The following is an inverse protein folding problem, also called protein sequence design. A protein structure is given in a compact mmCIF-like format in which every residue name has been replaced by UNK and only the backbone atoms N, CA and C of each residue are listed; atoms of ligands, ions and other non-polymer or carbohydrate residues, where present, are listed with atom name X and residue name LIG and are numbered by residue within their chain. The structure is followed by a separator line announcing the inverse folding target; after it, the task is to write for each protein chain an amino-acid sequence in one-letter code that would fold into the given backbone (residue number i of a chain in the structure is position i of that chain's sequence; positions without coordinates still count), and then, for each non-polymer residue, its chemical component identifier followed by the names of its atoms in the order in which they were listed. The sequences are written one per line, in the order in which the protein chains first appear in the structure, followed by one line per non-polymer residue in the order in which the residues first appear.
data_IF_555527267263
#
_entry.id   IF_555527267263
#
_cell.length_a   1.000
_cell.length_b   1.000
_cell.length_c   1.000
_cell.angle_alpha   90.00
_cell.angle_beta   90.00
_cell.angle_gamma   90.00
#
_symmetry.space_group_name_H-M   'P 1'
#
loop_
_entity.id
_entity.type
_entity.pdbx_description
1 polymer ?
#
# COMPACT_ATOMS: atom_id res chain seq x y z
N UNK A 1 15.88 1.19 6.01
CA UNK A 1 16.86 0.64 6.99
C UNK A 1 16.34 1.54 8.54
N UNK A 2 16.07 1.41 9.77
CA UNK A 2 16.13 1.89 10.48
C UNK A 2 16.98 1.39 11.89
N UNK A 3 17.33 2.51 12.91
CA UNK A 3 17.90 1.69 13.69
C UNK A 3 17.65 0.71 14.49
N UNK A 4 18.32 -0.12 14.91
CA UNK A 4 17.89 -1.08 16.21
C UNK A 4 17.24 -0.32 17.61
N UNK A 5 16.94 -1.66 18.39
CA UNK A 5 16.53 -1.43 19.40
C UNK A 5 15.32 -0.05 19.80
N UNK A 6 14.44 0.42 19.10
CA UNK A 6 13.47 1.43 18.77
C UNK A 6 12.02 0.54 18.43
N UNK A 7 11.93 0.01 19.78
CA UNK A 7 10.26 -0.35 19.82
C UNK A 7 9.28 -0.06 20.09
N UNK A 8 7.88 -0.59 19.70
CA UNK A 8 7.21 -0.11 20.85
C UNK A 8 6.69 -1.64 21.75
N UNK A 9 5.83 -0.97 22.78
CA UNK A 9 5.47 -2.03 23.61
C UNK A 9 4.66 -2.84 23.36
N UNK A 10 4.07 -2.45 22.43
CA UNK A 10 2.87 -3.23 21.81
C UNK A 10 2.86 -2.96 19.98
N UNK A 11 2.70 -4.19 19.09
CA UNK A 11 2.32 -4.24 17.86
C UNK A 11 1.43 -2.87 17.52
N UNK A 12 1.56 -1.97 16.74
CA UNK A 12 0.56 -1.06 15.61
C UNK A 12 0.44 -1.49 14.90
N UNK A 13 -1.02 -1.51 14.97
CA UNK A 13 -1.79 -1.99 13.38
C UNK A 13 -2.25 -0.98 12.52
N UNK A 14 -1.60 -0.41 11.55
CA UNK A 14 -1.76 1.04 10.87
C UNK A 14 -3.54 1.23 10.66
N UNK A 15 -3.83 2.29 10.96
CA UNK A 15 -5.32 2.82 10.27
C UNK A 15 -5.00 3.32 9.08
N UNK A 16 -6.14 2.06 7.84
CA UNK A 16 -6.38 2.50 6.31
C UNK A 16 -7.26 3.05 5.86
N UNK A 17 -7.51 4.35 5.14
CA UNK A 17 -8.99 4.25 4.63
C UNK A 17 -8.84 3.63 3.18
N UNK A 18 -9.94 3.15 3.02
CA UNK A 18 -9.82 2.73 1.45
C UNK A 18 -11.08 3.16 0.42
N UNK A 19 -10.52 3.35 -0.67
CA UNK A 19 -11.58 3.67 -1.73
C UNK A 19 -11.83 3.20 -2.61
N UNK A 20 -12.36 2.32 -3.25
CA UNK A 20 -12.61 0.84 -3.86
C UNK A 20 -13.73 1.32 -5.41
N UNK A 21 -13.32 2.09 -6.13
CA UNK A 21 -14.31 2.75 -6.86
C UNK A 21 -15.44 3.46 -6.51
N UNK A 22 -14.23 4.50 -5.71
CA UNK A 22 -15.53 5.09 -4.58
C UNK A 22 -15.73 5.26 -3.90
N UNK A 23 -15.89 3.87 -3.55
CA UNK A 23 -16.59 3.55 -2.02
C UNK A 23 -15.88 3.07 -1.17
N UNK A 24 -15.90 3.59 -0.16
CA UNK A 24 -15.10 4.22 0.87
C UNK A 24 -14.97 3.17 2.42
N UNK A 25 -14.35 2.40 2.72
CA UNK A 25 -14.11 1.65 3.95
C UNK A 25 -13.06 1.83 4.63
N UNK A 26 -13.06 2.06 6.51
CA UNK A 26 -12.41 1.85 7.33
C UNK A 26 -11.56 0.82 7.77
N UNK A 27 -10.73 0.51 7.87
CA UNK A 27 -9.65 -1.30 8.32
C UNK A 27 -8.75 -0.52 8.96
N UNK A 28 -8.34 -1.75 9.64
CA UNK A 28 -7.30 -1.88 10.70
C UNK A 28 -7.46 -3.30 11.19
N UNK A 29 -6.12 -3.62 10.55
CA UNK A 29 -5.38 -5.50 10.57
C UNK A 29 -4.08 -5.45 11.19
N UNK A 30 -3.98 -6.64 11.46
CA UNK A 30 -2.59 -7.00 12.07
C UNK A 30 -1.30 -7.41 10.63
N UNK A 31 -2.33 -7.49 9.41
CA UNK A 31 -1.58 -7.60 8.73
C UNK A 31 -0.97 -6.60 7.90
N UNK A 32 -1.05 -4.96 8.22
CA UNK A 32 -0.61 -4.30 8.21
C UNK A 32 -0.15 -3.60 9.22
N UNK A 33 0.72 -3.57 9.80
CA UNK A 33 0.96 -3.62 11.45
C UNK A 33 3.11 -3.04 11.84
N UNK A 34 3.43 -2.83 12.88
CA UNK A 34 4.79 -2.64 13.20
C UNK A 34 4.92 -2.51 14.60
N UNK A 35 5.89 -2.91 14.93
CA UNK A 35 6.47 -2.79 16.45
C UNK A 35 8.07 -1.81 16.68
N UNK A 36 8.18 -0.94 15.50
CA UNK A 36 9.05 -0.15 15.95
C UNK A 36 8.41 0.95 15.75
N UNK A 37 9.18 1.80 16.53
CA UNK A 37 8.94 3.59 17.02
C UNK A 37 9.04 4.29 15.80
N UNK A 38 10.07 4.30 14.63
CA UNK A 38 10.20 4.74 13.35
C UNK A 38 10.13 3.65 12.20
N UNK A 39 9.58 3.25 11.35
CA UNK A 39 9.12 2.69 10.27
C UNK A 39 9.75 2.78 8.81
N UNK A 40 10.26 2.36 8.21
CA UNK A 40 9.97 3.16 6.91
C UNK A 40 8.89 2.86 6.04
N UNK A 41 8.80 3.49 5.02
CA UNK A 41 7.81 3.56 3.92
C UNK A 41 7.83 2.79 3.16
N UNK A 42 9.01 1.88 3.06
CA UNK A 42 9.00 0.36 2.55
C UNK A 42 8.54 -0.69 3.29
N UNK A 43 8.52 -0.69 4.43
CA UNK A 43 7.95 -1.43 5.50
C UNK A 43 6.75 -1.58 5.25
N UNK A 44 5.55 -0.62 5.72
CA UNK A 44 4.48 -0.31 5.44
C UNK A 44 3.60 -0.59 4.32
N UNK A 45 4.40 0.13 2.86
CA UNK A 45 4.20 -0.37 1.68
C UNK A 45 4.31 -1.49 1.17
N UNK A 46 5.17 -2.67 1.82
CA UNK A 46 4.96 -3.89 1.22
C UNK A 46 3.75 -4.87 1.55
N UNK A 47 3.99 -4.34 3.40
CA UNK A 47 2.71 -5.76 4.35
C UNK A 47 1.45 -4.77 3.49
N UNK A 48 1.15 -3.44 2.89
CA UNK A 48 -0.23 -2.78 2.14
C UNK A 48 -0.46 -3.55 1.05
N UNK A 49 0.90 -3.50 0.14
CA UNK A 49 0.25 -4.25 -1.24
C UNK A 49 0.27 -5.94 -1.09
N UNK A 50 0.75 -6.52 -0.08
CA UNK A 50 0.37 -7.75 0.06
C UNK A 50 -1.19 -7.90 0.49
N UNK A 51 -1.42 -7.18 1.90
CA UNK A 51 -2.95 -7.56 2.53
C UNK A 51 -3.70 -6.85 0.99
N UNK A 52 -3.38 -6.06 0.26
CA UNK A 52 -4.54 -5.65 -0.69
C UNK A 52 -4.37 -6.65 -2.14
N UNK A 53 -3.19 -7.08 -2.39
CA UNK A 53 -3.34 -8.39 -3.46
C UNK A 53 -4.33 -9.60 -2.82
N UNK A 54 -4.01 -9.82 -1.72
CA UNK A 54 -4.52 -10.87 -0.98
C UNK A 54 -6.32 -10.81 -0.92
N UNK A 55 -6.30 -9.64 -0.17
CA UNK A 55 -7.93 -9.39 0.11
C UNK A 55 -8.85 -9.01 -1.24
N UNK A 56 -8.13 -7.93 -2.20
CA UNK A 56 -8.66 -7.13 -3.69
C UNK A 56 -8.25 -7.65 -4.48
N UNK A 57 -7.10 -9.20 -4.82
CA UNK A 57 -6.47 -9.12 -6.21
C UNK A 57 -5.70 -7.99 -7.23
N UNK A 58 -5.16 -6.98 -6.50
CA UNK A 58 -5.21 -5.52 -7.35
C UNK A 58 -4.14 -6.05 -8.31
N UNK A 59 -3.16 -7.12 -8.47
CA UNK A 59 -2.32 -7.46 -9.62
C UNK A 59 -2.59 -8.91 -10.34
N UNK A 60 -4.13 -9.19 -9.99
CA UNK A 60 -4.12 -10.31 -10.99
C UNK A 60 -3.70 -11.78 -10.34
N UNK A 61 -4.06 -12.20 -10.90
CA UNK A 61 -3.64 -13.99 -10.85
C UNK A 61 -3.68 -14.46 -9.00
N UNK A 62 -4.29 -13.73 -8.27
CA UNK A 62 -5.00 -14.41 -6.70
C UNK A 62 -5.16 -15.85 -6.73
N UNK A 63 -4.44 -16.39 -6.08
CA UNK A 63 -5.10 -17.53 -5.56
C UNK A 63 -6.04 -17.93 -4.63
N UNK A 64 -6.60 -16.95 -3.87
CA UNK A 64 -7.87 -17.05 -2.84
C UNK A 64 -8.98 -16.91 -2.94
N UNK A 65 -9.37 -16.53 -4.46
CA UNK A 65 -10.56 -16.08 -5.12
C UNK A 65 -11.20 -14.86 -4.91
N UNK A 66 -10.42 -14.51 -3.16
CA UNK A 66 -11.26 -12.84 -2.83
C UNK A 66 -10.87 -11.52 -4.41
N UNK A 67 -11.50 -10.97 -4.42
CA UNK A 67 -11.66 -9.66 -5.54
C UNK A 67 -11.77 -10.13 -6.65
N UNK A 68 -12.21 -11.14 -7.47
CA UNK A 68 -12.58 -11.36 -8.29
C UNK A 68 -13.83 -10.80 -9.03
N UNK A 69 -14.63 -10.33 -7.74
CA UNK A 69 -15.85 -9.37 -7.93
C UNK A 69 -15.45 -8.06 -8.60
N UNK A 70 -14.22 -7.59 -8.50
CA UNK A 70 -13.57 -6.34 -9.35
C UNK A 70 -13.64 -6.97 -11.32
N UNK A 71 -13.24 -8.00 -11.28
CA UNK A 71 -13.36 -8.81 -12.83
C UNK A 71 -11.61 -8.35 -13.18
N UNK A 72 -11.04 -8.60 -14.01
CA UNK A 72 -10.06 -8.92 -14.98
C UNK A 72 -9.86 -8.15 -15.98
N UNK A 73 -10.41 -7.22 -16.08
CA UNK A 73 -10.18 -6.32 -17.56
C UNK A 73 -9.00 -5.60 -17.72
N UNK A 74 -8.12 -5.14 -16.51
CA UNK A 74 -6.78 -4.51 -16.57
C UNK A 74 -5.81 -5.21 -16.84
N UNK A 75 -4.51 -4.49 -17.66
CA UNK A 75 -3.43 -5.27 -18.06
C UNK A 75 -2.89 -5.99 -16.90
N UNK A 76 -3.42 -5.90 -15.82
CA UNK A 76 -2.39 -6.35 -14.72
C UNK A 76 -3.37 -7.89 -14.34
N UNK A 77 -4.31 -8.31 -15.34
CA UNK A 77 -5.50 -9.15 -14.91
C UNK A 77 -6.35 -9.18 -13.94
N UNK A 78 -6.78 -7.62 -13.17
CA UNK A 78 -7.31 -7.23 -12.49
C UNK A 78 -8.65 -6.34 -12.54
N UNK A 79 -9.12 -6.29 -11.08
CA UNK A 79 -10.22 -4.88 -11.51
C UNK A 79 -9.26 -3.71 -11.45
N UNK A 80 -8.10 -3.79 -11.44
CA UNK A 80 -7.68 -1.92 -11.45
C UNK A 80 -6.68 -2.08 -12.31
N UNK A 81 -6.55 -0.57 -12.64
CA UNK A 81 -5.05 0.28 -13.29
C UNK A 81 -4.75 1.27 -12.53
N UNK A 82 -5.68 1.56 -11.73
CA UNK A 82 -5.22 3.38 -11.00
C UNK A 82 -5.15 2.80 -9.76
N UNK A 83 -4.21 3.71 -8.98
CA UNK A 83 -4.23 2.89 -7.39
C UNK A 83 -2.95 4.17 -7.33
N UNK A 84 -3.33 4.44 -5.59
CA UNK A 84 -2.44 5.09 -4.58
C UNK A 84 -2.45 5.13 -3.44
N UNK A 85 -1.70 4.43 -2.84
CA UNK A 85 -1.17 4.45 -1.39
C UNK A 85 -0.75 6.22 -0.97
N UNK A 86 -1.27 6.83 -0.11
CA UNK A 86 -0.94 8.36 0.40
C UNK A 86 -0.70 7.93 1.97
N UNK A 87 0.56 8.54 2.28
CA UNK A 87 0.52 8.38 3.71
C UNK A 87 0.51 9.74 4.39
N UNK A 88 -0.39 10.01 5.31
CA UNK A 88 -1.36 10.93 6.01
C UNK A 88 0.03 11.10 7.45
N UNK A 89 0.79 11.76 7.74
CA UNK A 89 1.54 12.62 8.85
C UNK A 89 0.88 13.19 9.55
N UNK A 90 0.57 13.31 10.70
CA UNK A 90 -0.03 14.01 11.59
C UNK A 90 0.17 15.09 11.88
N UNK A 91 1.57 15.87 11.04
CA UNK A 91 1.84 17.53 10.65
C UNK A 91 1.10 18.21 9.59
N UNK A 92 0.34 17.34 9.01
CA UNK A 92 -0.29 17.81 7.70
C UNK A 92 0.46 17.73 6.36
N UNK A 93 2.11 16.68 6.77
CA UNK A 93 2.23 16.11 5.15
C UNK A 93 2.12 15.22 4.63
N UNK A 94 2.16 14.80 3.38
CA UNK A 94 1.59 13.47 2.96
C UNK A 94 2.77 13.31 2.03
N UNK A 95 2.54 11.81 1.51
CA UNK A 95 3.45 11.06 0.62
C UNK A 95 2.94 10.21 0.15
N UNK A 96 2.69 9.74 -1.44
CA UNK A 96 2.08 9.06 -2.15
C UNK A 96 2.91 7.89 -2.82
N UNK A 97 2.66 7.26 -3.04
CA UNK A 97 3.05 5.76 -4.26
C UNK A 97 2.08 5.55 -4.96
N UNK A 98 2.24 5.22 -5.90
CA UNK A 98 1.34 4.61 -6.99
C UNK A 98 1.36 3.30 -6.83
N UNK A 99 0.63 2.39 -7.37
CA UNK A 99 -0.03 0.87 -6.55
C UNK A 99 0.38 0.70 -8.31
N UNK A 100 0.34 1.08 -9.29
CA UNK A 100 0.29 0.29 -10.26
C UNK A 100 1.82 0.71 -11.44
N UNK A 101 2.71 1.41 -10.82
CA UNK A 101 4.02 1.87 -11.03
C UNK A 101 4.84 0.47 -11.39
N UNK A 102 4.97 0.64 -12.98
CA UNK A 102 6.32 -0.58 -13.45
C UNK A 102 7.51 0.08 -13.89
N UNK A 103 7.87 0.61 -13.37
CA UNK A 103 8.86 1.17 -13.55
C UNK A 103 9.41 2.41 -14.56
N UNK A 104 10.70 2.69 -14.74
CA UNK A 104 10.96 3.26 -16.27
C UNK A 104 11.38 2.51 -17.48
N UNK A 105 11.69 1.26 -16.88
CA UNK A 105 12.27 0.47 -17.80
C UNK A 105 11.12 -1.19 -17.54
N UNK A 106 11.10 -1.63 -17.19
CA UNK A 106 9.79 -2.90 -16.87
C UNK A 106 10.77 -3.58 -15.89
N UNK A 107 11.86 -3.45 -15.07
CA UNK A 107 12.54 -4.13 -14.75
C UNK A 107 12.74 -3.98 -13.33
N UNK A 108 12.22 -5.13 -12.35
CA UNK A 108 12.54 -5.06 -11.02
C UNK A 108 13.07 -4.00 -10.11
N UNK A 109 14.60 -4.07 -10.50
CA UNK A 109 15.14 -3.04 -9.74
C UNK A 109 14.78 -1.66 -10.21
N UNK A 110 13.82 -0.87 -11.30
CA UNK A 110 13.25 0.55 -11.13
C UNK A 110 11.62 0.24 -10.60
N UNK A 111 11.21 -0.97 -9.83
CA UNK A 111 10.56 -0.81 -9.42
C UNK A 111 10.80 -0.24 -7.80
N UNK A 112 11.87 -1.10 -7.09
CA UNK A 112 12.51 -0.40 -5.98
C UNK A 112 13.07 0.99 -5.30
N UNK A 113 12.68 1.51 -6.91
CA UNK A 113 13.85 2.72 -6.47
C UNK A 113 12.83 3.55 -6.06
N UNK A 114 11.79 3.63 -5.45
CA UNK A 114 11.13 4.54 -5.05
C UNK A 114 11.07 5.19 -3.77
N UNK A 115 12.11 3.57 -2.85
CA UNK A 115 12.48 3.25 -1.65
C UNK A 115 13.96 3.73 -1.31
N UNK A 116 14.66 4.77 -2.67
CA UNK A 116 15.89 4.46 -2.17
C UNK A 116 16.06 6.14 -1.40
N UNK A 117 15.25 6.68 -0.91
CA UNK A 117 15.25 7.78 -0.32
C UNK A 117 15.29 7.08 1.44
N UNK A 118 15.35 5.67 1.37
CA UNK A 118 14.82 5.35 3.32
C UNK A 118 13.93 6.36 3.78
N UNK A 119 12.85 6.61 3.13
CA UNK A 119 12.02 7.43 3.86
C UNK A 119 11.65 6.57 5.45
N UNK A 120 11.57 7.37 6.02
CA UNK A 120 10.78 6.94 7.76
C UNK A 120 10.11 7.85 8.39
N UNK A 121 9.24 6.89 9.21
CA UNK A 121 7.37 7.93 9.68
C UNK A 121 7.70 7.60 11.32
N UNK A 122 7.22 7.74 11.57
CA UNK A 122 7.18 7.59 13.50
C UNK A 122 5.78 7.33 13.48
N UNK A 123 5.72 5.88 13.63
CA UNK A 123 4.88 4.65 14.02
C UNK A 123 3.27 5.03 14.33
N UNK A 124 3.33 5.80 15.02
CA UNK A 124 2.00 5.90 15.91
C UNK A 124 1.61 7.40 15.04
N UNK A 125 2.26 7.95 14.42
CA UNK A 125 2.33 9.56 13.88
C UNK A 125 1.29 9.66 12.80
N UNK A 126 0.90 8.60 12.06
CA UNK A 126 0.31 8.51 10.54
C UNK A 126 -0.66 7.71 10.31
N UNK A 127 -1.59 7.38 9.29
CA UNK A 127 -2.49 6.69 8.56
C UNK A 127 -2.15 6.40 6.93
N UNK A 128 -2.66 5.79 6.35
CA UNK A 128 -2.67 5.52 5.31
C UNK A 128 -3.89 5.61 4.58
N UNK A 129 -4.39 6.70 3.34
CA UNK A 129 -5.20 6.68 2.25
C UNK A 129 -5.04 5.87 1.43
N UNK A 130 -6.04 4.80 0.80
CA UNK A 130 -5.77 3.89 -0.31
C UNK A 130 -7.06 4.47 -1.44
N UNK A 131 -6.07 4.92 -2.71
CA UNK A 131 -7.66 4.78 -3.39
C UNK A 131 -7.17 3.59 -4.55
N UNK A 132 -7.83 2.77 -5.39
CA UNK A 132 -7.80 1.93 -6.30
C UNK A 132 -8.90 1.65 -7.33
N UNK A 133 -8.70 2.19 -8.33
CA UNK A 133 -9.68 1.97 -9.63
C UNK A 133 -9.67 1.47 -10.80
N UNK A 134 -10.18 1.09 -11.80
CA UNK A 134 -10.28 0.97 -13.17
C UNK A 134 -10.67 2.38 -14.14
N UNK A 135 -9.99 2.35 -15.02
CA UNK A 135 -10.59 3.11 -16.18
C UNK A 135 -9.72 2.36 -17.46
N UNK A 136 -10.97 2.71 -17.61
CA UNK A 136 -11.05 1.95 -19.86
C UNK A 136 -9.64 2.87 -20.50
N UNK A 137 -8.76 2.60 -20.77
CA UNK A 137 -7.97 2.86 -21.83
C UNK A 137 -8.35 2.70 -22.53
N UNK A 138 -8.81 4.24 -23.25
CA UNK A 138 -8.74 4.20 -24.56
C UNK A 138 -7.28 4.30 -25.88
#
# INVERSE_FOLDING_TARGET
VTATNEYLDKSRNIPINIWINGNHKTISTNKVSTNKKFVTAQEIDVKLRKYLQEEYNIYGHNGTKKGEEYGHKSKFYSGFNIGKVTFHLNNNDTFSYDLFYTGDDGLPKSFLKIYEDNKTVESEKFHLDVDISYKETI
#
